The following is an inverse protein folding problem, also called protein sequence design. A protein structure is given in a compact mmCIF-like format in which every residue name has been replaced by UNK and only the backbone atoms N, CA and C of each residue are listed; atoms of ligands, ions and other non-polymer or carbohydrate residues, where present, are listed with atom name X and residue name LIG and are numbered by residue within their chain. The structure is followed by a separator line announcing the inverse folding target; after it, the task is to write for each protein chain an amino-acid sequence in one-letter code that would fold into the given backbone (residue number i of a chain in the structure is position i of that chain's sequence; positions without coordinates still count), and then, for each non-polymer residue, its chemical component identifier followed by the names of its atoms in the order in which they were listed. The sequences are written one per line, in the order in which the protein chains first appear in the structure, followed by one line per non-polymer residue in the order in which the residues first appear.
data_IF_009199850304
#
_entry.id   IF_009199850304
#
_cell.length_a   1.000
_cell.length_b   1.000
_cell.length_c   1.000
_cell.angle_alpha   90.00
_cell.angle_beta   90.00
_cell.angle_gamma   90.00
#
_symmetry.space_group_name_H-M   'P 1'
#
loop_
_entity.id
_entity.type
_entity.pdbx_description
1 polymer ?
#
# COMPACT_ATOMS: atom_id res chain seq x y z
N UNK A 1 -23.61 -0.80 -18.06
CA UNK A 1 -23.39 -1.95 -17.88
C UNK A 1 -22.16 -2.15 -16.62
N UNK A 2 -22.99 -3.55 -15.67
CA UNK A 2 -22.40 -3.33 -14.13
C UNK A 2 -20.91 -4.47 -14.89
N UNK A 3 -20.04 -3.82 -15.07
CA UNK A 3 -18.78 -4.61 -14.64
C UNK A 3 -18.36 -5.24 -14.18
N UNK A 4 -17.96 -7.08 -13.48
CA UNK A 4 -18.02 -7.79 -12.80
C UNK A 4 -16.90 -7.71 -11.56
N UNK A 5 -16.04 -6.46 -11.75
CA UNK A 5 -15.09 -5.57 -11.48
C UNK A 5 -15.06 -4.67 -10.23
N UNK A 6 -16.46 -4.43 -10.54
CA UNK A 6 -16.96 -3.39 -9.32
C UNK A 6 -17.56 -3.62 -8.10
N UNK A 7 -16.51 -4.43 -7.20
CA UNK A 7 -16.96 -5.10 -6.02
C UNK A 7 -16.45 -4.26 -4.74
N UNK A 8 -16.77 -3.56 -3.66
CA UNK A 8 -15.90 -3.05 -2.78
C UNK A 8 -14.85 -4.20 -2.18
N UNK A 9 -15.04 -5.58 -2.03
CA UNK A 9 -14.14 -6.15 -1.67
C UNK A 9 -13.09 -6.30 -2.26
N UNK A 10 -13.76 -6.24 -3.59
CA UNK A 10 -11.92 -6.54 -4.24
C UNK A 10 -10.88 -5.08 -4.41
N UNK A 11 -11.67 -4.28 -4.45
CA UNK A 11 -10.65 -2.98 -4.02
C UNK A 11 -10.14 -2.86 -2.92
N UNK A 12 -10.94 -3.22 -2.14
CA UNK A 12 -9.95 -3.71 -0.68
C UNK A 12 -9.14 -4.11 -0.52
N UNK A 13 -8.79 -5.53 -1.03
CA UNK A 13 -8.21 -6.52 -1.03
C UNK A 13 -7.18 -5.90 -1.94
N UNK A 14 -6.97 -5.32 -3.35
CA UNK A 14 -6.21 -4.74 -4.30
C UNK A 14 -5.56 -3.74 -3.30
N UNK A 15 -5.94 -2.76 -2.79
CA UNK A 15 -5.76 -2.08 -1.89
C UNK A 15 -4.69 -2.15 -0.94
N UNK A 16 -5.17 -3.20 0.15
CA UNK A 16 -3.93 -3.87 0.73
C UNK A 16 -3.10 -5.03 0.65
N UNK A 17 -3.17 -4.97 -0.90
CA UNK A 17 -2.19 -5.76 -1.30
C UNK A 17 -1.23 -5.07 -2.32
N UNK A 18 -1.55 -3.66 -2.71
CA UNK A 18 -0.38 -2.92 -3.23
C UNK A 18 0.48 -2.41 -2.86
N UNK A 19 0.43 -2.05 -0.99
CA UNK A 19 1.81 -1.35 -0.53
C UNK A 19 2.78 -2.83 -0.49
N UNK A 20 2.31 -4.09 -0.35
CA UNK A 20 2.97 -5.28 -0.45
C UNK A 20 3.73 -5.29 -1.45
N UNK A 21 3.21 -4.76 -2.81
CA UNK A 21 3.88 -5.33 -3.86
C UNK A 21 4.72 -3.60 -4.08
N UNK A 22 4.39 -2.86 -4.18
CA UNK A 22 5.28 -1.60 -3.96
C UNK A 22 6.27 -2.03 -3.10
N UNK A 23 6.18 -2.54 -1.43
CA UNK A 23 7.29 -2.13 -1.04
C UNK A 23 8.45 -3.38 -1.65
N UNK A 24 7.79 -4.41 -2.21
CA UNK A 24 8.83 -5.96 -2.79
C UNK A 24 9.62 -5.37 -4.29
N UNK A 25 9.08 -4.11 -4.87
CA UNK A 25 9.24 -3.39 -6.10
C UNK A 25 10.58 -2.58 -5.42
N UNK A 26 10.13 -2.09 -4.31
CA UNK A 26 11.37 -1.08 -3.43
C UNK A 26 12.61 -1.78 -3.32
N UNK A 27 12.28 -3.09 -2.41
CA UNK A 27 13.49 -3.65 -2.90
C UNK A 27 14.28 -4.48 -3.64
N UNK A 28 13.42 -4.52 -4.87
CA UNK A 28 14.13 -5.10 -5.56
C UNK A 28 15.09 -4.07 -6.84
N UNK A 29 14.31 -2.41 -6.48
CA UNK A 29 15.08 -1.62 -6.93
C UNK A 29 16.65 -1.30 -6.17
N UNK A 30 16.36 -0.63 -4.87
CA UNK A 30 17.26 -0.99 -3.85
C UNK A 30 18.36 -1.99 -3.68
N UNK A 31 17.87 -2.86 -4.13
CA UNK A 31 19.41 -3.87 -3.78
C UNK A 31 21.13 -4.09 -4.13
N UNK A 32 21.06 -3.48 -2.94
CA UNK A 32 22.53 -3.38 -2.77
C UNK A 32 23.44 -4.65 -2.42
N UNK A 33 23.21 -5.82 -2.64
CA UNK A 33 23.61 -7.24 -2.25
C UNK A 33 23.26 -7.70 -1.02
N UNK A 34 22.40 -6.82 -0.27
CA UNK A 34 21.70 -7.24 1.11
C UNK A 34 20.62 -8.44 1.14
N UNK A 35 20.38 -9.05 2.29
CA UNK A 35 18.84 -10.00 1.77
C UNK A 35 17.68 -9.57 1.97
N UNK A 36 16.79 -9.81 2.00
CA UNK A 36 15.18 -8.87 2.53
C UNK A 36 15.06 -8.74 4.00
N UNK A 37 16.06 -10.02 4.67
CA UNK A 37 16.08 -9.60 6.26
C UNK A 37 16.92 -8.44 6.69
N UNK A 38 18.19 -7.99 6.14
CA UNK A 38 19.23 -7.10 6.10
C UNK A 38 18.64 -5.41 5.80
N UNK A 39 17.80 -5.62 4.87
CA UNK A 39 16.89 -4.64 3.86
C UNK A 39 16.02 -3.81 5.05
N UNK A 40 15.30 -4.80 5.59
CA UNK A 40 14.18 -4.81 7.04
C UNK A 40 14.22 -4.27 7.87
N UNK A 41 15.89 -4.64 8.68
CA UNK A 41 16.98 -4.59 9.72
C UNK A 41 17.20 -3.54 9.61
N UNK A 42 17.69 -2.30 8.59
CA UNK A 42 18.30 -1.06 7.83
C UNK A 42 16.91 -0.42 8.50
N UNK A 43 15.90 -0.47 7.55
CA UNK A 43 14.80 0.06 7.38
C UNK A 43 14.31 0.44 8.96
N UNK A 44 14.30 -0.47 10.11
CA UNK A 44 13.71 -0.33 11.23
C UNK A 44 15.15 0.47 12.01
N UNK A 45 16.47 -0.11 11.59
CA UNK A 45 17.73 -0.02 12.53
C UNK A 45 17.42 2.30 12.33
N UNK A 46 17.48 2.62 11.37
CA UNK A 46 17.24 3.66 11.09
C UNK A 46 15.80 4.98 11.23
N UNK A 47 15.16 4.17 11.93
CA UNK A 47 13.81 4.42 12.27
C UNK A 47 12.67 5.10 11.20
N UNK A 48 13.09 4.38 10.06
CA UNK A 48 12.26 5.50 9.01
C UNK A 48 11.35 4.35 7.94
N UNK A 49 11.04 3.07 9.07
CA UNK A 49 9.66 2.46 9.28
C UNK A 49 8.53 2.82 8.61
N UNK A 50 8.03 3.89 9.52
CA UNK A 50 6.50 4.83 9.47
C UNK A 50 6.51 5.41 8.02
N UNK A 51 7.84 6.09 7.37
CA UNK A 51 8.08 6.49 6.14
C UNK A 51 8.05 5.49 5.30
N UNK A 52 9.01 4.29 5.12
CA UNK A 52 8.76 3.35 4.01
C UNK A 52 7.57 2.91 3.68
N UNK A 53 6.41 2.53 5.07
CA UNK A 53 5.68 2.19 4.97
C UNK A 53 4.41 3.20 3.77
N UNK A 54 4.65 4.95 4.40
CA UNK A 54 3.80 5.73 3.75
C UNK A 54 4.22 5.54 2.29
N UNK A 55 5.51 5.41 2.02
CA UNK A 55 5.79 5.46 0.69
C UNK A 55 5.05 4.51 0.07
N UNK A 56 4.90 3.22 0.27
CA UNK A 56 4.38 2.23 -0.17
C UNK A 56 3.00 2.11 0.24
N UNK A 57 2.33 3.28 0.55
CA UNK A 57 0.79 2.89 0.28
C UNK A 57 0.54 4.24 -0.60
N UNK A 58 1.34 4.86 -1.23
CA UNK A 58 1.45 6.30 -1.99
C UNK A 58 0.59 5.69 -3.53
N UNK A 59 1.05 4.30 -4.00
CA UNK A 59 0.59 3.76 -4.66
C UNK A 59 -1.26 3.43 -5.24
N UNK A 60 -1.42 3.08 -3.97
CA UNK A 60 -2.51 2.73 -3.51
C UNK A 60 -3.60 4.18 -4.52
N UNK A 61 -3.45 5.58 -4.18
CA UNK A 61 -3.48 6.37 -4.46
C UNK A 61 -4.14 6.72 -6.07
N UNK A 62 -3.13 6.00 -6.92
CA UNK A 62 -2.73 5.85 -8.28
C UNK A 62 -3.86 4.82 -8.81
N UNK A 63 -4.14 3.74 -7.55
CA UNK A 63 -5.06 2.67 -8.15
C UNK A 63 -6.21 3.22 -8.05
N UNK A 64 -6.51 4.25 -6.77
CA UNK A 64 -7.98 4.82 -6.93
C UNK A 64 -8.25 5.28 -7.69
N UNK A 65 -7.50 5.91 -8.59
CA UNK A 65 -7.53 6.76 -9.52
C UNK A 65 -8.27 6.35 -10.65
N UNK A 66 -7.21 5.34 -11.14
CA UNK A 66 -7.64 4.14 -12.40
C UNK A 66 -8.90 3.53 -12.06
N UNK A 67 -9.62 3.47 -10.57
CA UNK A 67 -10.56 2.54 -10.54
C UNK A 67 -11.91 4.07 -10.82
N UNK A 68 -11.74 5.15 -10.45
CA UNK A 68 -12.51 6.16 -10.99
C UNK A 68 -12.63 6.51 -12.78
N UNK A 69 -11.60 6.39 -12.80
CA UNK A 69 -11.45 6.43 -14.62
C UNK A 69 -12.25 5.31 -15.23
N UNK A 70 -12.26 4.12 -14.71
CA UNK A 70 -12.69 3.23 -15.53
C UNK A 70 -14.29 2.98 -14.62
N UNK A 71 -14.94 3.93 -13.90
CA UNK A 71 -16.53 3.78 -13.74
C UNK A 71 -16.68 2.44 -12.75
N UNK A 72 -15.67 2.36 -11.87
CA UNK A 72 -15.94 1.16 -11.03
C UNK A 72 -15.91 1.60 -9.57
N UNK A 73 -16.63 3.03 -9.28
CA UNK A 73 -16.88 3.42 -8.03
C UNK A 73 -16.86 2.86 -6.91
N UNK A 74 -17.41 1.48 -6.92
CA UNK A 74 -17.61 0.45 -5.17
C UNK A 74 -15.80 -0.29 -5.49
N UNK A 75 -15.10 -0.36 -6.29
CA UNK A 75 -13.99 -0.50 -5.74
C UNK A 75 -13.07 0.59 -5.84
N UNK A 76 -13.28 1.66 -6.33
CA UNK A 76 -12.65 3.01 -5.72
C UNK A 76 -13.06 3.16 -4.02
N UNK A 77 -13.74 3.23 -3.90
CA UNK A 77 -14.60 2.76 -2.34
C UNK A 77 -13.99 1.94 -1.47
N UNK A 78 -13.70 0.66 -1.85
CA UNK A 78 -12.69 -0.25 -1.11
C UNK A 78 -11.14 0.07 -1.39
N UNK A 79 -10.56 0.65 -2.44
CA UNK A 79 -9.50 1.10 -2.17
C UNK A 79 -9.28 1.78 -1.19
N UNK A 80 -9.70 3.13 -1.10
CA UNK A 80 -10.30 4.36 -0.32
C UNK A 80 -10.06 3.16 1.52
N UNK A 81 -10.88 2.90 1.73
CA UNK A 81 -11.04 2.11 2.65
C UNK A 81 -9.93 1.17 2.99
N UNK A 82 -9.17 0.62 2.67
CA UNK A 82 -8.10 -0.21 2.30
C UNK A 82 -6.89 0.65 2.98
N UNK A 83 -6.63 1.85 2.10
CA UNK A 83 -6.04 3.29 2.28
C UNK A 83 -5.89 3.94 3.84
N UNK A 84 -7.61 3.93 4.10
CA UNK A 84 -7.51 4.56 5.72
C UNK A 84 -7.35 3.18 6.47
N UNK A 85 -7.21 2.23 6.57
CA UNK A 85 -6.68 1.55 7.31
C UNK A 85 -5.38 0.94 7.45
N UNK A 86 -4.73 1.39 6.81
CA UNK A 86 -3.18 1.49 6.59
C UNK A 86 -2.88 2.87 7.26
N UNK A 87 -3.23 3.76 6.98
CA UNK A 87 -3.23 5.12 7.63
C UNK A 87 -3.12 5.67 9.08
N UNK A 88 -4.69 4.26 9.22
CA UNK A 88 -4.42 4.42 10.48
C UNK A 88 -3.55 3.54 12.07
N UNK A 89 -2.94 2.39 11.13
CA UNK A 89 -1.89 1.36 11.42
C UNK A 89 -0.73 2.20 11.84
N UNK A 90 -0.48 2.78 10.25
CA UNK A 90 0.80 3.68 10.59
C UNK A 90 0.78 5.00 11.63
N UNK A 91 -0.70 5.40 11.72
CA UNK A 91 -0.41 6.46 12.98
C UNK A 91 -0.10 5.72 14.19
N UNK A 92 -0.97 4.39 14.19
CA UNK A 92 -0.74 4.04 15.68
C UNK A 92 0.72 4.01 15.77
N UNK A 93 1.40 2.63 14.84
CA UNK A 93 2.70 2.65 14.69
C UNK A 93 3.13 3.88 15.32
N UNK A 94 3.68 5.26 14.55
CA UNK A 94 4.07 6.39 14.83
C UNK A 94 4.18 6.38 16.40
N UNK A 95 3.35 6.55 16.99
CA UNK A 95 2.73 6.71 18.36
C UNK A 95 3.37 5.75 19.46
N UNK A 96 3.32 4.45 19.23
CA UNK A 96 3.71 3.27 19.78
C UNK A 96 5.39 3.05 19.76
N UNK A 97 5.85 3.37 18.65
CA UNK A 97 7.72 3.16 18.34
C UNK A 97 8.04 4.50 18.46
#
# INVERSE_FOLDING_TARGET
MKTKANRLELGLFLGLLMPVLTFFVFYLFLHNESGIVEFINEVIVRQVSTQVISLCAVPNLLLFFVFIWTDRLYSARGVLTATFIIAFVVLILKFVL
#
